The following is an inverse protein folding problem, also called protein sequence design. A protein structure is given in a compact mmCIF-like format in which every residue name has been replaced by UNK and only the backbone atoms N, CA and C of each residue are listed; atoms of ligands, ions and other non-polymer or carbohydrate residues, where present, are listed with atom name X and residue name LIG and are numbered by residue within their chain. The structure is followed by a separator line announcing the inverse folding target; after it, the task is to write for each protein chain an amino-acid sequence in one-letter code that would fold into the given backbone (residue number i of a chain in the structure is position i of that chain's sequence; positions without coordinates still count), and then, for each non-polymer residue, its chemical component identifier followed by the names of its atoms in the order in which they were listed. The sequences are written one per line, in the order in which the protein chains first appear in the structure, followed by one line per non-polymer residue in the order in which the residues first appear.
data_IF_673102195692
#
_entry.id   IF_673102195692
#
_cell.length_a   1.000
_cell.length_b   1.000
_cell.length_c   1.000
_cell.angle_alpha   90.00
_cell.angle_beta   90.00
_cell.angle_gamma   90.00
#
_symmetry.space_group_name_H-M   'P 1'
#
loop_
_entity.id
_entity.type
_entity.pdbx_description
1 polymer ?
#
# COMPACT_ATOMS: atom_id res chain seq x y z
N UNK A 1 12.37 -2.47 -69.18
CA UNK A 1 12.09 -3.09 -67.55
C UNK A 1 13.32 -3.13 -67.03
N UNK A 2 14.71 -2.51 -67.75
CA UNK A 2 15.59 -2.31 -66.49
C UNK A 2 15.56 -1.50 -65.67
N UNK A 3 15.39 -0.20 -65.86
CA UNK A 3 15.34 0.99 -64.73
C UNK A 3 14.64 0.47 -62.91
N UNK A 4 13.64 -0.17 -63.28
CA UNK A 4 12.82 -0.64 -62.07
C UNK A 4 13.99 -1.87 -61.23
N UNK A 5 14.21 -2.35 -62.14
CA UNK A 5 15.22 -3.68 -61.78
C UNK A 5 16.56 -3.07 -61.15
N UNK A 6 17.01 -2.09 -62.04
CA UNK A 6 18.34 -1.39 -61.46
C UNK A 6 18.11 -0.41 -60.06
N UNK A 7 16.94 -0.20 -59.55
CA UNK A 7 16.72 0.70 -58.94
C UNK A 7 16.15 -0.32 -57.78
N UNK A 8 15.52 -1.41 -57.46
CA UNK A 8 15.67 -2.35 -56.85
C UNK A 8 16.28 -2.83 -56.07
N UNK A 9 17.73 -2.94 -56.78
CA UNK A 9 18.95 -3.92 -56.43
C UNK A 9 19.41 -2.65 -55.30
N UNK A 10 19.66 -1.28 -56.16
CA UNK A 10 20.37 -0.42 -55.42
C UNK A 10 19.64 -0.08 -54.26
N UNK A 11 18.38 -0.42 -54.14
CA UNK A 11 17.72 -0.53 -52.44
C UNK A 11 17.84 -1.52 -51.46
N UNK A 12 18.11 -2.73 -52.66
CA UNK A 12 18.56 -3.74 -51.69
C UNK A 12 19.98 -3.85 -51.20
N UNK A 13 20.73 -3.25 -51.90
CA UNK A 13 22.09 -2.97 -51.41
C UNK A 13 22.69 -1.88 -50.61
N UNK A 14 21.26 -0.53 -50.92
CA UNK A 14 21.57 0.15 -49.93
C UNK A 14 20.51 0.52 -48.10
N UNK A 15 20.08 -0.70 -48.59
CA UNK A 15 18.55 -1.17 -47.88
C UNK A 15 18.91 -1.07 -46.30
N UNK A 16 19.82 -2.36 -45.82
CA UNK A 16 20.13 -1.93 -44.37
C UNK A 16 20.97 -2.08 -44.11
N UNK A 17 21.73 -0.41 -44.04
CA UNK A 17 22.65 0.20 -43.44
C UNK A 17 22.30 1.57 -42.08
N UNK A 18 20.46 2.13 -42.17
CA UNK A 18 19.94 2.66 -41.05
C UNK A 18 19.16 2.13 -40.24
N UNK A 19 19.12 1.00 -40.21
CA UNK A 19 18.07 0.24 -38.98
C UNK A 19 18.93 -0.73 -37.79
N UNK A 20 20.31 -0.38 -37.50
CA UNK A 20 21.06 -0.89 -36.29
C UNK A 20 21.39 0.18 -35.37
N UNK A 21 20.21 1.35 -35.29
CA UNK A 21 20.08 1.97 -34.31
C UNK A 21 18.90 1.65 -33.35
N UNK A 22 18.46 0.27 -33.92
CA UNK A 22 17.25 0.12 -32.76
C UNK A 22 18.09 -1.15 -32.00
N UNK A 23 19.17 -1.19 -32.14
CA UNK A 23 20.25 -1.67 -30.78
C UNK A 23 19.75 -1.29 -29.27
N UNK A 24 18.71 -1.99 -28.64
CA UNK A 24 18.30 -2.23 -27.54
C UNK A 24 18.53 -1.38 -26.43
N UNK A 25 17.92 -0.27 -26.70
CA UNK A 25 18.02 0.85 -25.22
C UNK A 25 17.92 0.40 -24.11
N UNK A 26 18.20 -0.90 -23.62
CA UNK A 26 18.25 -1.54 -22.20
C UNK A 26 19.67 -0.59 -21.65
N UNK A 27 19.29 0.47 -21.09
CA UNK A 27 19.99 1.28 -20.34
C UNK A 27 20.35 0.25 -19.52
N UNK A 28 21.69 0.39 -18.68
CA UNK A 28 22.47 -0.25 -17.36
C UNK A 28 21.41 0.50 -16.04
N UNK A 29 20.63 -0.75 -15.66
CA UNK A 29 19.66 -0.38 -15.06
C UNK A 29 20.19 0.03 -13.30
N UNK A 30 21.05 0.91 -13.15
CA UNK A 30 21.48 1.10 -11.75
C UNK A 30 20.48 1.09 -10.45
N UNK A 31 20.43 -0.26 -9.98
CA UNK A 31 19.59 -0.90 -9.00
C UNK A 31 19.63 0.24 -7.85
N UNK A 32 21.20 1.05 -7.54
CA UNK A 32 20.87 1.79 -5.78
C UNK A 32 20.19 2.78 -6.89
N UNK A 33 20.37 3.76 -7.69
CA UNK A 33 20.14 5.04 -8.16
C UNK A 33 18.25 4.57 -8.12
N UNK A 34 17.91 3.77 -9.13
CA UNK A 34 16.32 3.16 -8.72
C UNK A 34 16.01 2.77 -7.15
N UNK A 35 16.73 2.44 -6.49
CA UNK A 35 16.60 2.05 -5.01
C UNK A 35 16.37 3.49 -3.99
N UNK A 36 16.68 4.06 -4.25
CA UNK A 36 16.94 5.47 -4.13
C UNK A 36 16.31 6.33 -4.47
N UNK A 37 15.91 6.29 -5.25
CA UNK A 37 14.51 6.81 -6.07
C UNK A 37 13.42 6.45 -5.27
N UNK A 38 13.10 5.27 -5.40
CA UNK A 38 12.07 4.68 -4.70
C UNK A 38 11.95 4.75 -2.87
N UNK A 39 12.90 4.81 -2.38
CA UNK A 39 12.62 5.29 -0.61
C UNK A 39 12.48 6.79 -0.72
N UNK A 40 12.84 7.60 -1.51
CA UNK A 40 12.21 9.13 -1.50
C UNK A 40 10.74 9.17 -2.10
N UNK A 41 10.59 8.77 -3.14
CA UNK A 41 8.84 8.31 -3.72
C UNK A 41 8.14 8.17 -2.21
N UNK A 42 8.70 6.83 -1.88
CA UNK A 42 7.91 5.95 -0.58
C UNK A 42 7.75 6.94 0.25
N UNK A 43 9.44 8.14 1.04
CA UNK A 43 8.87 8.68 1.72
C UNK A 43 7.83 9.71 1.68
N UNK A 44 7.78 10.27 0.66
CA UNK A 44 6.86 11.49 0.08
C UNK A 44 5.04 10.35 -0.06
N UNK A 45 5.19 9.49 -0.37
CA UNK A 45 3.94 8.78 -0.35
C UNK A 45 3.24 9.09 1.17
N UNK A 46 4.46 8.38 2.10
CA UNK A 46 3.70 7.89 3.49
C UNK A 46 3.16 9.29 4.21
N UNK A 47 4.42 10.77 3.99
CA UNK A 47 4.11 11.89 4.39
C UNK A 47 2.94 12.44 3.76
N UNK A 48 2.46 12.34 2.61
CA UNK A 48 1.17 12.95 2.06
C UNK A 48 0.01 12.10 2.61
N UNK A 49 -0.21 10.58 2.90
CA UNK A 49 -0.89 9.60 3.49
C UNK A 49 -1.61 10.21 4.86
N UNK A 50 -0.32 10.04 5.43
CA UNK A 50 -0.52 11.09 6.89
C UNK A 50 -0.76 12.67 7.10
N UNK A 51 -0.76 13.66 6.21
CA UNK A 51 -0.69 14.36 5.95
C UNK A 51 0.14 15.25 6.93
N UNK A 52 1.45 14.81 6.94
CA UNK A 52 2.14 15.49 7.59
C UNK A 52 3.83 16.38 6.29
N UNK A 53 3.75 17.58 6.74
CA UNK A 53 5.34 18.05 5.71
C UNK A 53 6.60 17.72 6.53
N UNK A 54 6.47 17.43 7.27
CA UNK A 54 7.71 16.99 7.89
C UNK A 54 7.84 15.84 8.99
N UNK A 55 8.77 14.74 9.01
CA UNK A 55 8.34 14.01 10.14
C UNK A 55 8.41 14.19 11.40
N UNK A 56 7.18 13.55 12.60
CA UNK A 56 7.29 14.22 13.82
C UNK A 56 8.36 13.69 14.23
N UNK A 57 8.94 14.52 15.36
CA UNK A 57 10.06 14.01 16.41
C UNK A 57 9.91 12.69 17.38
N UNK A 58 10.55 11.96 18.19
CA UNK A 58 10.47 10.97 18.22
C UNK A 58 10.62 11.47 20.07
N UNK A 59 10.06 12.18 20.46
CA UNK A 59 9.66 12.33 21.80
C UNK A 59 9.09 11.13 22.27
N UNK A 60 9.40 11.05 23.74
CA UNK A 60 8.83 9.90 24.58
C UNK A 60 7.58 8.88 24.33
N UNK A 61 8.12 8.14 22.95
CA UNK A 61 7.69 6.94 22.94
C UNK A 61 7.83 5.78 24.10
N UNK A 62 6.66 5.30 24.78
CA UNK A 62 7.19 4.48 25.81
C UNK A 62 7.47 3.16 24.66
N UNK A 63 8.81 2.27 25.89
CA UNK A 63 9.47 0.73 25.39
C UNK A 63 9.29 0.13 26.83
N UNK A 64 8.55 -0.98 26.52
CA UNK A 64 7.72 -1.30 25.85
C UNK A 64 6.54 -0.52 25.11
N UNK A 65 6.09 -0.87 23.98
CA UNK A 65 4.28 0.16 23.56
C UNK A 65 3.73 -0.69 24.40
N UNK A 66 2.06 -0.01 24.87
CA UNK A 66 1.24 -0.51 25.49
C UNK A 66 0.47 -1.64 25.09
N UNK A 67 0.02 -2.65 25.45
CA UNK A 67 -0.84 -4.07 25.06
C UNK A 67 -1.93 -3.62 24.12
N UNK A 68 -2.64 -2.31 24.49
CA UNK A 68 -3.85 -2.15 23.51
C UNK A 68 -3.61 -2.04 22.55
N UNK A 69 -2.27 -1.59 22.43
CA UNK A 69 -1.91 -0.48 20.74
C UNK A 69 -1.18 -1.74 20.02
N UNK A 70 -0.44 -3.26 20.38
CA UNK A 70 -0.33 -3.97 20.12
C UNK A 70 -1.14 -4.73 19.24
N UNK A 71 -2.08 -4.44 20.65
CA UNK A 71 -3.50 -5.69 20.21
C UNK A 71 -4.39 -5.36 18.90
N UNK A 72 -4.50 -4.21 19.25
CA UNK A 72 -5.36 -3.06 17.93
C UNK A 72 -4.63 -3.35 16.96
N UNK A 73 -3.18 -3.16 16.62
CA UNK A 73 -1.95 -3.49 15.46
C UNK A 73 -2.47 -5.03 15.16
N UNK A 74 -2.43 -5.82 15.54
CA UNK A 74 -2.43 -7.14 15.09
C UNK A 74 -3.62 -7.56 14.73
N UNK A 75 -4.55 -7.19 15.20
CA UNK A 75 -6.37 -7.35 14.72
C UNK A 75 -6.19 -6.88 13.44
N UNK A 76 -5.34 -5.77 13.02
CA UNK A 76 -5.71 -5.00 11.65
C UNK A 76 -4.61 -5.74 10.27
N UNK A 77 -3.51 -6.20 11.15
CA UNK A 77 -2.51 -6.85 9.76
C UNK A 77 -3.26 -7.81 8.66
N UNK A 78 -4.21 -9.26 9.06
CA UNK A 78 -4.76 -9.51 8.19
C UNK A 78 -5.68 -9.11 7.34
N UNK A 79 -7.04 -8.11 8.20
CA UNK A 79 -7.41 -7.47 6.96
C UNK A 79 -6.75 -6.31 6.30
N UNK A 80 -5.92 -5.80 6.35
CA UNK A 80 -5.43 -4.60 5.55
C UNK A 80 -4.60 -5.66 4.42
N UNK A 81 -4.54 -7.02 5.14
CA UNK A 81 -3.87 -7.56 3.40
C UNK A 81 -4.67 -7.78 2.18
N UNK A 82 -5.90 -8.36 2.80
CA UNK A 82 -6.88 -8.56 2.37
C UNK A 82 -7.30 -7.37 1.31
N UNK A 83 -7.83 -6.53 1.92
CA UNK A 83 -8.16 -5.25 1.68
C UNK A 83 -7.29 -4.90 0.36
N UNK A 84 -5.49 -4.75 0.47
CA UNK A 84 -4.93 -4.76 -0.87
C UNK A 84 -4.87 -5.26 -1.81
N UNK A 85 -4.91 -6.78 -1.67
CA UNK A 85 -5.54 -8.15 -2.57
C UNK A 85 -6.71 -8.09 -3.22
N UNK A 86 -7.39 -7.27 -2.79
CA UNK A 86 -8.85 -7.28 -3.29
C UNK A 86 -9.23 -5.71 -4.22
N UNK A 87 -8.48 -4.87 -3.68
CA UNK A 87 -8.83 -3.29 -4.33
C UNK A 87 -7.63 -3.85 -5.92
N UNK A 88 -6.95 -4.49 -5.88
CA UNK A 88 -6.07 -4.83 -7.12
C UNK A 88 -7.24 -5.32 -7.81
N UNK A 89 -7.93 -6.02 -7.74
CA UNK A 89 -9.32 -6.77 -8.47
C UNK A 89 -10.28 -5.44 -9.15
N UNK A 90 -10.43 -4.25 -8.02
CA UNK A 90 -11.74 -3.45 -7.74
C UNK A 90 -11.27 -2.30 -8.20
N UNK A 91 -10.84 -2.08 -9.34
CA UNK A 91 -10.30 -0.21 -9.98
C UNK A 91 -12.07 0.43 -9.94
N UNK A 92 -12.49 0.79 -9.18
CA UNK A 92 -13.86 2.12 -9.07
C UNK A 92 -13.20 3.33 -9.02
N UNK A 93 -13.09 4.11 -9.93
CA UNK A 93 -12.84 5.64 -9.53
C UNK A 93 -13.67 6.56 -9.07
N UNK A 94 -14.73 6.00 -8.18
CA UNK A 94 -15.75 7.04 -7.79
C UNK A 94 -15.86 7.68 -6.29
N UNK A 95 -14.39 6.76 -5.64
CA UNK A 95 -14.12 7.40 -3.92
C UNK A 95 -12.27 7.85 -3.90
N UNK A 96 -11.85 7.75 -5.05
CA UNK A 96 -10.51 7.56 -4.36
C UNK A 96 -9.85 8.70 -3.70
N UNK A 97 -10.43 9.95 -3.62
CA UNK A 97 -9.83 11.02 -3.19
C UNK A 97 -9.79 10.79 -1.34
N UNK A 98 -11.08 10.15 -0.97
CA UNK A 98 -10.61 10.14 0.41
C UNK A 98 -10.58 8.51 1.04
N UNK A 99 -10.40 8.02 -0.02
CA UNK A 99 -9.59 6.63 0.27
C UNK A 99 -7.96 6.40 -0.04
N UNK A 100 -7.40 7.98 -0.26
CA UNK A 100 -6.20 8.35 -0.57
C UNK A 100 -5.06 8.30 1.01
N UNK A 101 -5.69 9.42 1.61
CA UNK A 101 -5.26 9.50 3.03
C UNK A 101 -5.25 8.34 4.34
N UNK A 102 -4.39 8.53 5.00
CA UNK A 102 -4.99 7.49 6.54
C UNK A 102 -5.79 7.21 6.95
N UNK A 103 -6.28 6.28 7.60
CA UNK A 103 -7.73 6.38 8.30
C UNK A 103 -6.98 5.72 9.69
N UNK A 104 -7.37 6.63 11.02
CA UNK A 104 -7.59 6.16 12.44
C UNK A 104 -8.18 5.16 12.81
N UNK A 105 -7.24 4.09 13.02
CA UNK A 105 -8.19 3.02 13.84
C UNK A 105 -8.60 2.75 14.85
N UNK A 106 -9.81 2.36 15.56
CA UNK A 106 -10.30 2.34 16.80
C UNK A 106 -10.88 1.09 17.01
N UNK A 107 -11.07 0.67 18.36
CA UNK A 107 -11.75 -0.35 18.81
C UNK A 107 -12.71 -0.26 19.41
N UNK A 108 -14.18 -0.57 19.85
CA UNK A 108 -14.83 -0.91 20.49
C UNK A 108 -15.39 -1.89 21.15
N UNK A 109 -15.16 -2.21 22.24
CA UNK A 109 -15.61 -3.44 22.93
C UNK A 109 -17.20 -3.63 23.01
N UNK A 110 -17.81 -4.70 22.72
CA UNK A 110 -19.15 -4.90 22.58
C UNK A 110 -19.29 -5.79 24.46
N UNK A 111 -20.21 -5.28 25.26
CA UNK A 111 -20.94 -5.23 25.99
C UNK A 111 -21.19 -6.87 25.98
N UNK A 112 -21.02 -7.78 26.91
CA UNK A 112 -21.96 -9.07 26.93
C UNK A 112 -22.98 -9.26 27.66
N UNK A 113 -24.23 -8.99 26.65
CA UNK A 113 -25.64 -9.12 27.49
C UNK A 113 -25.77 -10.45 28.02
N UNK A 114 -26.01 -10.88 29.14
CA UNK A 114 -25.80 -12.33 29.17
C UNK A 114 -24.86 -12.54 30.77
N UNK A 115 -25.15 -12.51 32.10
CA UNK A 115 -25.00 -12.59 32.89
C UNK A 115 -25.43 -11.55 34.32
N UNK A 116 -26.69 -10.36 33.69
CA UNK A 116 -26.87 -9.69 34.60
C UNK A 116 -27.94 -10.62 35.53
N UNK A 117 -28.62 -11.73 35.24
CA UNK A 117 -29.79 -12.16 35.93
C UNK A 117 -29.76 -13.29 36.83
N UNK A 118 -28.75 -13.97 37.71
CA UNK A 118 -28.30 -14.57 38.60
C UNK A 118 -27.54 -14.31 40.02
N UNK A 119 -27.90 -13.11 40.50
CA UNK A 119 -27.30 -12.81 41.72
C UNK A 119 -28.62 -12.18 42.16
N UNK A 120 -29.24 -11.65 41.95
CA UNK A 120 -30.45 -11.53 43.07
C UNK A 120 -31.41 -12.43 43.31
N UNK A 121 -31.22 -12.96 44.18
CA UNK A 121 -32.12 -14.57 44.92
C UNK A 121 -31.17 -14.81 46.35
N UNK A 122 -31.02 -15.08 47.00
CA UNK A 122 -30.42 -15.81 48.12
C UNK A 122 -29.80 -14.65 49.40
N UNK A 123 -30.51 -14.99 50.56
CA UNK A 123 -30.13 -14.27 51.72
C UNK A 123 -30.30 -12.97 52.19
N UNK A 124 -31.63 -13.35 52.37
CA UNK A 124 -32.36 -12.26 53.89
C UNK A 124 -32.68 -12.99 54.88
N UNK A 125 -32.12 -14.16 55.47
CA UNK A 125 -31.80 -14.21 57.04
C UNK A 125 -33.60 -13.90 57.38
N UNK A 126 -33.83 -15.75 57.73
CA UNK A 126 -33.64 -15.88 58.98
C UNK A 126 -34.19 -15.79 60.28
N UNK A 127 -35.11 -14.40 60.66
CA UNK A 127 -35.23 -13.69 62.16
C UNK A 127 -36.18 -13.55 61.87
N UNK A 128 -37.37 -13.98 62.67
CA UNK A 128 -38.39 -13.92 63.21
C UNK A 128 -39.03 -15.20 63.67
#
# INVERSE_FOLDING_TARGET
MSFFSVLLMALWILGPRMTDSAFSMCQDLDFEAARTRRIQAVRGQILSKLQLETPPKEEGVPHPLPHEVMLLYNSTREPVRRMVTCERRRSTALHEDEEYYAKEVRRVEMLAFGHADSKMGGSYLQHR
#
